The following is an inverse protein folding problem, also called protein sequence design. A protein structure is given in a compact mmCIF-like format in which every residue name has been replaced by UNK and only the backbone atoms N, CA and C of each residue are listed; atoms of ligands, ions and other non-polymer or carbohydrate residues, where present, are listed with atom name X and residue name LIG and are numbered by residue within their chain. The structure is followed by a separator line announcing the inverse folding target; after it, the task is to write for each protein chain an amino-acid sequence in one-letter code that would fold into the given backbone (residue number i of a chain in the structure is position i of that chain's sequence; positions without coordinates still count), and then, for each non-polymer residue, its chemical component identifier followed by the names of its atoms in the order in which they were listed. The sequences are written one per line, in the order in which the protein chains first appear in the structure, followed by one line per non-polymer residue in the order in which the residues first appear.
data_IF_499545517490
#
_entry.id   IF_499545517490
#
_cell.length_a   1.000
_cell.length_b   1.000
_cell.length_c   1.000
_cell.angle_alpha   90.00
_cell.angle_beta   90.00
_cell.angle_gamma   90.00
#
_symmetry.space_group_name_H-M   'P 1'
#
loop_
_entity.id
_entity.type
_entity.pdbx_description
1 polymer ?
#
# COMPACT_ATOMS: atom_id res chain seq x y z
N UNK A 1 -5.86 4.59 20.31
CA UNK A 1 -5.16 5.00 19.41
C UNK A 1 -3.75 4.15 19.13
N UNK A 2 -3.64 3.61 18.49
CA UNK A 2 -2.55 2.60 18.52
C UNK A 2 -1.46 2.73 17.98
N UNK A 3 -0.09 2.75 18.48
CA UNK A 3 0.94 3.57 17.91
C UNK A 3 2.21 2.41 17.98
N UNK A 4 3.31 2.96 17.06
CA UNK A 4 4.83 1.91 16.67
C UNK A 4 5.27 2.85 16.42
N UNK A 5 6.69 3.33 16.89
CA UNK A 5 7.89 3.51 16.20
C UNK A 5 8.95 3.03 15.19
N UNK A 6 8.64 3.47 14.03
CA UNK A 6 9.45 3.35 13.12
C UNK A 6 11.28 3.24 13.27
N UNK A 7 11.81 2.49 12.45
CA UNK A 7 13.28 2.36 12.80
C UNK A 7 14.02 3.47 13.30
N UNK A 8 13.50 4.84 12.50
CA UNK A 8 14.29 5.97 12.96
C UNK A 8 13.13 7.38 13.65
N UNK A 9 13.01 6.19 15.14
CA UNK A 9 11.97 7.06 15.82
C UNK A 9 10.78 7.86 15.40
N UNK A 10 10.23 7.63 14.46
CA UNK A 10 9.06 8.54 13.52
C UNK A 10 7.97 7.66 14.26
N UNK A 11 7.11 8.71 14.93
CA UNK A 11 5.88 7.70 15.71
C UNK A 11 4.93 7.72 14.15
N UNK A 12 4.89 5.90 14.74
CA UNK A 12 2.79 5.45 13.41
C UNK A 12 1.92 5.57 14.07
N UNK A 13 1.04 5.64 13.84
CA UNK A 13 -0.42 5.31 14.30
C UNK A 13 -1.01 4.42 13.43
N UNK A 14 -1.79 3.40 13.67
CA UNK A 14 -2.69 2.83 12.88
C UNK A 14 -4.11 2.35 14.02
N UNK A 15 -4.99 2.30 13.09
CA UNK A 15 -6.50 1.67 13.55
C UNK A 15 -6.36 0.48 13.60
N UNK A 16 -6.84 -0.66 14.39
CA UNK A 16 -7.11 -1.76 14.56
C UNK A 16 -8.85 -2.12 14.77
N UNK A 17 -9.15 -3.11 14.14
CA UNK A 17 -10.25 -4.06 14.26
C UNK A 17 -9.85 -5.54 14.62
N UNK A 18 -10.19 -5.98 16.01
CA UNK A 18 -9.95 -6.90 16.33
C UNK A 18 -11.02 -8.17 16.96
N UNK A 19 -10.80 -9.29 16.29
CA UNK A 19 -11.73 -10.28 16.91
C UNK A 19 -10.67 -10.97 17.82
N UNK A 20 -12.21 -11.25 19.06
CA UNK A 20 -11.21 -11.97 20.41
C UNK A 20 -10.34 -12.91 19.69
N UNK A 21 -10.70 -13.94 18.47
CA UNK A 21 -9.80 -14.90 18.41
C UNK A 21 -9.44 -14.64 16.73
N UNK A 22 -8.48 -13.91 16.65
CA UNK A 22 -8.23 -13.67 15.07
C UNK A 22 -7.36 -15.09 14.56
N UNK A 23 -7.81 -15.30 13.16
CA UNK A 23 -7.17 -16.55 12.18
C UNK A 23 -6.38 -15.94 11.32
N UNK A 24 -6.45 -14.59 10.76
CA UNK A 24 -5.64 -13.60 10.00
C UNK A 24 -5.20 -12.25 10.48
N UNK A 25 -4.31 -11.97 10.52
CA UNK A 25 -3.80 -10.40 10.68
C UNK A 25 -3.70 -10.12 9.18
N UNK A 26 -4.79 -8.75 9.14
CA UNK A 26 -4.20 -7.96 7.58
C UNK A 26 -4.11 -6.92 7.95
N UNK A 27 -3.17 -6.35 7.13
CA UNK A 27 -2.23 -5.17 7.31
C UNK A 27 -2.56 -3.99 6.25
N UNK A 28 -2.76 -3.06 6.19
CA UNK A 28 -3.44 -2.26 4.82
C UNK A 28 -3.00 -1.04 5.24
N UNK A 29 -1.90 -0.51 3.79
CA UNK A 29 -1.42 0.52 3.31
C UNK A 29 -2.17 1.11 2.04
N UNK A 30 -2.64 2.79 2.53
CA UNK A 30 -3.44 3.12 1.85
C UNK A 30 -2.75 4.25 0.66
N UNK A 31 -3.50 4.49 -0.66
CA UNK A 31 -2.98 5.64 -1.55
C UNK A 31 -2.50 6.80 -0.76
N UNK A 32 -1.62 7.55 -1.78
CA UNK A 32 -1.13 8.90 -1.01
C UNK A 32 -1.96 9.77 -1.02
N UNK A 33 -2.13 10.09 0.07
CA UNK A 33 -3.19 11.46 0.48
C UNK A 33 -2.56 11.82 2.13
N UNK A 34 -2.05 13.12 1.70
CA UNK A 34 -1.15 13.65 2.61
C UNK A 34 -2.20 14.90 3.50
N UNK A 35 -3.09 14.62 3.12
CA UNK A 35 -4.40 15.19 3.99
C UNK A 35 -4.45 14.81 5.30
N UNK A 36 -4.77 14.93 6.05
CA UNK A 36 -5.13 14.34 7.45
C UNK A 36 -6.63 13.51 7.81
N UNK A 37 -6.87 13.78 6.55
CA UNK A 37 -8.21 12.70 6.27
C UNK A 37 -7.99 11.29 6.95
N UNK A 38 -7.85 10.62 8.28
CA UNK A 38 -7.95 9.23 8.59
C UNK A 38 -8.37 8.22 7.27
N UNK A 39 -8.59 6.80 7.26
CA UNK A 39 -9.35 6.45 6.54
C UNK A 39 -10.71 6.67 6.86
N UNK A 40 -11.56 6.59 5.32
CA UNK A 40 -12.64 7.36 5.15
C UNK A 40 -13.34 6.01 5.40
N UNK A 41 -15.10 6.43 5.54
CA UNK A 41 -16.08 5.49 6.12
C UNK A 41 -15.65 4.28 5.31
N UNK A 42 -15.59 3.93 4.34
CA UNK A 42 -15.32 2.78 3.41
C UNK A 42 -14.80 1.71 4.05
N UNK A 43 -13.66 2.31 4.18
CA UNK A 43 -12.62 1.72 5.18
C UNK A 43 -12.60 1.08 6.59
N UNK A 44 -13.44 1.45 7.20
CA UNK A 44 -14.15 1.39 8.92
C UNK A 44 -15.12 0.32 8.46
N UNK A 45 -15.93 0.07 7.25
CA UNK A 45 -16.37 -0.60 6.82
C UNK A 45 -15.44 -1.94 6.59
N UNK A 46 -15.33 -2.25 5.69
CA UNK A 46 -14.15 -2.85 5.68
C UNK A 46 -13.59 -3.50 6.40
N UNK A 47 -13.11 -2.44 7.56
CA UNK A 47 -12.60 -3.22 8.23
C UNK A 47 -13.41 -3.84 9.46
N UNK A 48 -14.60 -3.63 9.45
CA UNK A 48 -15.75 -4.18 10.45
C UNK A 48 -15.86 -5.60 9.88
N UNK A 49 -16.43 -5.58 8.82
CA UNK A 49 -16.62 -6.79 8.09
C UNK A 49 -15.60 -8.20 7.73
N UNK A 50 -14.59 -7.54 7.93
CA UNK A 50 -13.03 -8.51 8.08
C UNK A 50 -12.95 -8.82 9.46
N UNK A 51 -13.52 -8.54 10.41
CA UNK A 51 -13.53 -8.01 11.93
C UNK A 51 -14.88 -9.53 12.10
N UNK A 52 -15.31 -9.42 11.54
CA UNK A 52 -16.79 -10.33 11.78
C UNK A 52 -16.12 -11.39 11.01
N UNK A 53 -16.07 -11.33 9.58
CA UNK A 53 -14.70 -12.78 9.57
C UNK A 53 -13.84 -13.36 9.64
N UNK A 54 -13.67 -12.87 11.03
CA UNK A 54 -12.64 -13.76 12.09
C UNK A 54 -11.07 -13.31 11.68
N UNK A 55 -10.61 -11.77 11.13
CA UNK A 55 -9.35 -11.15 10.68
C UNK A 55 -9.55 -10.08 11.69
N UNK A 56 -7.84 -9.97 12.03
CA UNK A 56 -7.75 -8.93 12.57
C UNK A 56 -7.26 -8.13 11.38
N UNK A 57 -7.31 -6.68 11.34
CA UNK A 57 -7.40 -5.65 10.81
C UNK A 57 -6.32 -4.34 11.02
N UNK A 58 -5.69 -4.06 10.30
CA UNK A 58 -4.37 -3.25 10.93
C UNK A 58 -4.37 -1.75 9.70
N UNK A 59 -4.82 -0.71 9.88
CA UNK A 59 -4.60 0.16 8.80
C UNK A 59 -3.50 1.24 8.92
N UNK A 60 -2.66 1.36 8.63
CA UNK A 60 -1.53 2.36 9.15
C UNK A 60 -1.98 3.40 8.28
N UNK A 61 -1.96 4.68 9.26
CA UNK A 61 -1.42 5.90 8.81
C UNK A 61 0.07 5.96 8.49
N UNK A 62 0.46 5.82 6.86
CA UNK A 62 2.01 6.01 5.95
C UNK A 62 2.55 7.19 6.97
N UNK A 63 3.73 6.94 7.23
CA UNK A 63 4.80 8.12 7.45
C UNK A 63 4.19 9.42 6.50
N UNK A 64 4.64 10.89 7.28
CA UNK A 64 3.84 11.96 6.59
C UNK A 64 2.57 11.89 5.85
N UNK A 65 1.44 11.27 6.40
CA UNK A 65 0.06 10.88 6.50
C UNK A 65 -0.62 10.85 7.22
N UNK A 66 -1.83 11.27 7.46
CA UNK A 66 -2.70 10.84 8.61
C UNK A 66 -2.49 11.22 9.99
N UNK A 67 -1.81 10.66 11.21
CA UNK A 67 -1.92 11.05 12.02
C UNK A 67 -0.47 10.58 12.26
N UNK A 68 -0.04 9.95 11.60
CA UNK A 68 1.44 9.47 11.76
C UNK A 68 2.28 10.70 11.42
N UNK A 69 3.61 10.74 12.32
CA UNK A 69 5.03 11.42 11.88
C UNK A 69 5.10 11.51 10.54
N UNK A 70 6.55 12.44 10.32
CA UNK A 70 6.95 12.89 9.29
C UNK A 70 6.56 14.10 8.49
N UNK A 71 7.11 14.29 8.09
CA UNK A 71 6.91 15.47 6.96
C UNK A 71 5.49 15.66 6.07
N UNK A 72 4.84 16.26 5.92
CA UNK A 72 3.47 15.83 4.92
C UNK A 72 4.24 16.25 3.71
N UNK A 73 3.64 14.70 2.65
CA UNK A 73 3.98 15.11 1.44
C UNK A 73 5.28 14.99 0.61
N UNK A 74 5.95 14.51 1.91
CA UNK A 74 7.96 14.23 1.71
C UNK A 74 8.27 12.70 2.10
N UNK A 75 9.15 12.23 1.41
CA UNK A 75 9.31 10.84 1.81
C UNK A 75 11.32 11.27 1.12
N UNK A 76 12.51 11.13 2.18
CA UNK A 76 13.58 11.10 1.91
C UNK A 76 14.61 9.76 1.33
N UNK A 77 13.49 8.77 1.83
CA UNK A 77 14.08 7.43 0.74
C UNK A 77 12.51 6.16 0.95
N UNK A 78 12.97 5.47 0.17
CA UNK A 78 11.52 4.92 -0.04
C UNK A 78 11.76 3.44 0.84
N UNK A 79 12.64 3.35 1.00
CA UNK A 79 12.88 2.21 2.27
C UNK A 79 12.78 2.18 3.44
N UNK A 80 12.48 4.01 3.93
CA UNK A 80 11.64 4.31 5.10
C UNK A 80 10.51 3.79 5.30
N UNK A 81 9.77 3.65 4.11
CA UNK A 81 8.29 2.95 4.09
C UNK A 81 8.25 1.49 4.37
N UNK A 82 9.47 0.86 3.87
CA UNK A 82 9.60 -0.30 3.92
C UNK A 82 9.43 -1.04 5.49
N UNK A 83 10.46 -0.04 6.16
CA UNK A 83 11.02 -0.14 7.87
C UNK A 83 9.47 0.15 8.13
N UNK A 84 8.63 1.12 8.05
CA UNK A 84 7.82 1.46 8.84
C UNK A 84 6.75 0.25 8.87
N UNK A 85 6.66 -0.28 7.47
CA UNK A 85 5.97 -1.75 7.41
C UNK A 85 6.31 -2.75 8.77
N UNK A 86 7.63 -2.90 8.20
CA UNK A 86 8.08 -4.13 9.16
C UNK A 86 8.03 -3.51 10.32
N UNK A 87 7.93 -2.57 10.67
CA UNK A 87 7.67 -2.28 12.23
C UNK A 87 6.53 -2.24 12.74
N UNK A 88 5.11 -2.16 12.22
CA UNK A 88 3.96 -2.72 12.37
C UNK A 88 3.79 -4.08 12.29
N UNK A 89 4.27 -4.72 11.07
CA UNK A 89 4.35 -6.36 11.28
C UNK A 89 4.73 -7.19 12.72
N UNK A 90 5.55 -6.40 12.60
CA UNK A 90 7.05 -6.71 13.94
C UNK A 90 5.68 -6.97 15.26
N UNK A 91 5.26 -5.45 15.51
CA UNK A 91 3.92 -5.16 16.45
C UNK A 91 2.70 -6.00 16.72
N UNK A 92 2.24 -6.18 15.10
CA UNK A 92 1.40 -7.11 15.28
C UNK A 92 1.53 -8.54 15.55
N UNK A 93 2.73 -9.48 15.17
CA UNK A 93 2.91 -10.64 15.46
C UNK A 93 2.93 -10.93 17.33
N UNK A 94 3.67 -9.66 17.58
CA UNK A 94 3.80 -9.32 18.98
C UNK A 94 2.55 -9.98 19.59
N UNK A 95 1.42 -9.41 18.97
CA UNK A 95 -0.17 -9.22 19.88
C UNK A 95 -0.40 -10.88 19.10
N UNK A 96 -0.32 -11.03 18.17
CA UNK A 96 -1.34 -12.70 17.84
C UNK A 96 -0.33 -12.91 16.96
N UNK A 97 0.44 -14.57 17.02
CA UNK A 97 0.79 -15.45 16.10
C UNK A 97 -0.05 -15.76 15.22
N UNK A 98 -0.59 -15.13 14.64
CA UNK A 98 -1.39 -15.48 13.34
C UNK A 98 -0.70 -15.30 11.27
N UNK A 99 -1.11 -16.01 10.96
CA UNK A 99 -0.61 -15.46 9.24
C UNK A 99 -1.34 -14.08 8.99
N UNK A 100 -0.16 -13.67 8.43
CA UNK A 100 0.05 -11.57 8.16
C UNK A 100 -0.66 -11.36 6.69
N UNK A 101 -1.35 -10.90 5.80
CA UNK A 101 -1.83 -10.65 4.93
C UNK A 101 -1.91 -9.14 4.30
N UNK A 102 -0.68 -8.83 3.89
CA UNK A 102 -0.86 -7.31 3.33
C UNK A 102 -1.74 -7.15 2.17
N UNK A 103 -2.14 -5.94 2.56
CA UNK A 103 -3.12 -5.22 1.34
C UNK A 103 -2.48 -3.62 1.04
N UNK A 104 -2.17 -3.40 -0.05
CA UNK A 104 -1.63 -2.05 -0.41
C UNK A 104 -2.68 -1.49 -1.85
N UNK A 105 -2.85 -0.51 -1.63
CA UNK A 105 -3.90 0.07 -3.00
C UNK A 105 -2.73 1.67 -3.08
N UNK A 106 -3.03 1.66 -4.30
CA UNK A 106 -2.53 2.78 -5.09
C UNK A 106 -0.89 2.66 -4.71
N UNK A 107 -0.43 3.53 -4.40
CA UNK A 107 1.17 4.18 -3.46
C UNK A 107 1.08 2.87 -2.61
N UNK A 108 0.62 2.53 -1.42
CA UNK A 108 0.65 1.25 -1.00
C UNK A 108 0.92 0.35 -1.32
N UNK A 109 -0.12 0.18 -2.85
CA UNK A 109 0.29 -1.58 -3.31
C UNK A 109 1.89 -1.31 -3.80
N UNK A 110 2.40 0.05 -4.32
CA UNK A 110 3.92 -0.43 -4.56
C UNK A 110 4.73 -0.49 -3.53
N UNK A 111 4.12 0.27 -2.45
CA UNK A 111 5.48 -0.26 -1.13
C UNK A 111 5.04 -1.33 -0.95
N UNK A 112 4.03 -2.28 -0.69
CA UNK A 112 3.73 -3.66 -0.47
C UNK A 112 4.77 -4.69 -1.57
N UNK A 113 4.31 -4.35 -2.59
CA UNK A 113 5.39 -4.84 -3.83
C UNK A 113 6.83 -4.85 -3.92
N UNK A 114 7.41 -3.47 -3.22
CA UNK A 114 8.93 -3.11 -3.15
C UNK A 114 9.20 -3.92 -1.93
N UNK A 115 8.42 -4.39 -0.76
CA UNK A 115 8.41 -4.95 0.47
C UNK A 115 8.62 -6.88 -0.43
N UNK A 116 7.77 -6.66 -0.69
CA UNK A 116 7.88 -8.68 -1.08
C UNK A 116 9.26 -8.64 -1.98
N UNK A 117 9.63 -7.97 -2.31
CA UNK A 117 10.65 -7.69 -3.38
C UNK A 117 12.18 -7.62 -3.01
N UNK A 118 11.92 -7.32 -1.85
CA UNK A 118 13.43 -6.96 -0.98
C UNK A 118 13.31 -7.72 -0.03
N UNK A 119 12.43 -8.58 0.82
CA UNK A 119 12.05 -9.36 1.91
C UNK A 119 12.56 -9.27 3.12
N UNK A 120 12.65 -7.78 3.44
CA UNK A 120 13.48 -7.34 5.01
C UNK A 120 12.91 -8.38 6.52
N UNK A 121 12.89 -9.47 5.96
CA UNK A 121 12.67 -10.59 7.07
C UNK A 121 11.81 -11.76 6.99
N UNK A 122 11.16 -12.04 7.71
CA UNK A 122 10.07 -13.57 7.84
C UNK A 122 8.55 -12.76 6.45
N UNK A 123 8.68 -13.24 5.50
CA UNK A 123 7.96 -13.15 4.39
C UNK A 123 6.37 -13.17 5.15
N UNK A 124 5.32 -12.23 4.38
CA UNK A 124 4.15 -12.15 4.45
C UNK A 124 3.30 -14.07 4.03
N UNK A 125 2.10 -14.20 4.52
CA UNK A 125 1.16 -15.37 3.80
C UNK A 125 1.48 -14.88 2.57
N UNK A 126 0.62 -14.09 2.21
CA UNK A 126 0.18 -13.50 1.14
C UNK A 126 0.24 -11.93 1.08
N UNK A 127 -0.57 -11.36 -0.21
CA UNK A 127 -0.60 -10.07 -0.15
C UNK A 127 -2.39 -9.28 -1.39
N UNK A 128 -2.53 -8.82 -1.27
CA UNK A 128 -3.59 -7.87 -2.21
C UNK A 128 -2.82 -6.54 -2.20
N UNK A 129 -3.16 -6.85 -4.01
CA UNK A 129 -2.59 -5.62 -4.49
C UNK A 129 -3.53 -4.44 -5.12
N UNK A 130 -4.13 -3.73 -5.00
CA UNK A 130 -5.29 -2.85 -5.55
C UNK A 130 -4.78 -1.86 -6.17
N UNK A 131 -4.93 -1.79 -7.23
CA UNK A 131 -4.49 -0.79 -8.47
C UNK A 131 -3.03 0.24 -8.00
N UNK A 132 -2.28 -0.82 -8.05
CA UNK A 132 -0.71 -0.44 -7.51
C UNK A 132 -0.14 0.90 -8.73
N UNK A 133 0.14 1.94 -7.69
CA UNK A 133 0.67 3.46 -8.51
C UNK A 133 2.72 2.28 -9.43
N UNK A 134 2.17 1.56 -10.13
CA UNK A 134 3.28 1.28 -10.91
C UNK A 134 3.03 2.14 -12.31
N UNK A 135 2.41 2.68 -12.63
CA UNK A 135 2.85 3.93 -13.72
C UNK A 135 1.18 5.12 -13.45
N UNK A 136 1.55 6.24 -13.77
CA UNK A 136 0.20 6.86 -13.91
C UNK A 136 -0.10 7.12 -15.14
N UNK A 137 -1.55 7.11 -15.02
CA UNK A 137 -2.59 6.94 -16.67
C UNK A 137 -2.07 8.74 -17.61
N UNK A 138 -2.02 9.75 -16.39
CA UNK A 138 -1.63 11.12 -17.28
C UNK A 138 -0.24 11.36 -16.79
N UNK A 139 0.69 11.22 -17.77
CA UNK A 139 2.26 12.30 -17.91
C UNK A 139 2.09 12.93 -17.00
N UNK A 140 3.02 13.23 -16.29
CA UNK A 140 2.88 14.64 -15.33
C UNK A 140 3.91 15.72 -16.42
N UNK A 141 3.32 16.84 -15.82
CA UNK A 141 3.55 18.32 -16.11
C UNK A 141 5.47 18.52 -16.97
N UNK A 142 5.70 18.72 -17.40
CA UNK A 142 6.90 18.72 -17.82
C UNK A 142 8.00 19.43 -16.86
N UNK A 143 7.52 20.43 -15.99
CA UNK A 143 8.18 21.52 -14.99
C UNK A 143 8.03 20.06 -13.90
N UNK A 144 7.31 19.37 -14.00
CA UNK A 144 6.89 18.24 -12.56
C UNK A 144 8.32 17.11 -12.40
N UNK A 145 8.81 16.66 -13.72
CA UNK A 145 9.90 15.78 -14.35
C UNK A 145 11.05 16.60 -14.17
N UNK A 146 11.05 18.10 -14.51
CA UNK A 146 12.35 18.88 -13.98
C UNK A 146 12.74 18.68 -12.51
N UNK A 147 11.44 19.06 -12.09
CA UNK A 147 11.44 19.36 -10.41
C UNK A 147 12.22 17.98 -9.82
N UNK A 148 11.64 16.94 -10.32
CA UNK A 148 12.19 15.35 -9.94
C UNK A 148 13.79 14.87 -10.54
N UNK A 149 14.26 15.88 -11.63
CA UNK A 149 15.36 15.37 -11.85
C UNK A 149 16.82 16.45 -10.95
N UNK A 150 15.62 17.93 -10.15
CA UNK A 150 15.97 18.67 -9.24
C UNK A 150 16.33 18.19 -7.80
N UNK A 151 15.73 16.68 -7.44
CA UNK A 151 14.92 16.73 -6.13
C UNK A 151 16.52 16.77 -5.23
N UNK A 152 17.51 16.05 -5.57
CA UNK A 152 18.90 16.00 -4.88
C UNK A 152 19.43 17.64 -4.46
N UNK A 153 19.13 18.84 -5.23
CA UNK A 153 19.31 20.39 -4.64
C UNK A 153 17.99 20.53 -4.25
N UNK A 154 16.88 20.51 -4.05
CA UNK A 154 15.46 20.92 -3.36
C UNK A 154 14.39 20.16 -3.18
N UNK A 155 15.15 18.87 -2.22
CA UNK A 155 14.38 17.88 -1.85
C UNK A 155 12.85 17.89 -1.66
N UNK A 156 12.79 18.96 -0.92
CA UNK A 156 11.60 19.65 -0.08
C UNK A 156 10.83 20.60 -1.32
N UNK A 157 11.25 21.22 -2.10
CA UNK A 157 10.18 21.35 -3.25
C UNK A 157 9.11 21.07 -3.41
N UNK A 158 8.32 21.88 -3.46
CA UNK A 158 6.86 21.34 -3.74
C UNK A 158 6.43 20.97 -4.74
N UNK A 159 5.77 20.21 -5.33
CA UNK A 159 5.40 19.58 -7.39
C UNK A 159 3.33 19.59 -7.41
N UNK A 160 3.20 19.65 -6.69
CA UNK A 160 1.70 19.43 -6.35
C UNK A 160 1.06 20.44 -4.96
N UNK A 161 -0.61 20.29 -5.13
CA UNK A 161 -1.20 21.07 -3.95
C UNK A 161 -2.00 19.93 -4.25
N UNK A 162 -2.85 20.42 -2.60
CA UNK A 162 -3.99 19.75 -1.93
C UNK A 162 -3.59 18.00 -1.65
N UNK A 163 -4.62 17.24 -2.49
CA UNK A 163 -4.21 16.15 -2.48
C UNK A 163 -3.22 15.48 -3.52
N UNK A 164 -3.17 16.05 -4.33
CA UNK A 164 -1.50 15.96 -5.06
C UNK A 164 -0.52 16.43 -4.61
N UNK A 165 -0.17 16.93 -3.55
CA UNK A 165 0.43 17.67 -2.90
C UNK A 165 1.64 16.64 -2.89
N UNK A 166 2.92 17.10 -3.38
CA UNK A 166 4.31 15.98 -3.10
C UNK A 166 5.19 16.63 -3.26
N UNK A 167 6.33 16.37 -2.36
CA UNK A 167 8.00 17.34 -2.61
C UNK A 167 8.83 16.45 -3.63
N UNK A 168 9.56 16.95 -4.62
CA UNK A 168 10.49 16.58 -5.58
C UNK A 168 11.08 15.47 -5.07
N UNK A 169 11.75 15.47 -3.83
CA UNK A 169 12.49 14.49 -2.94
C UNK A 169 11.46 13.03 -3.33
N UNK A 170 10.42 13.38 -2.86
CA UNK A 170 9.20 11.95 -2.79
C UNK A 170 8.50 11.64 -3.78
N UNK A 171 8.80 12.36 -4.90
CA UNK A 171 8.43 12.38 -6.50
C UNK A 171 9.79 11.30 -7.11
N UNK A 172 10.41 11.65 -6.82
CA UNK A 172 12.14 11.29 -7.13
C UNK A 172 12.33 9.94 -6.64
N UNK A 173 12.04 9.64 -5.12
CA UNK A 173 11.73 7.92 -4.65
C UNK A 173 10.40 7.64 -5.20
N UNK A 174 9.53 8.02 -5.64
CA UNK A 174 8.19 7.19 -5.97
C UNK A 174 9.07 6.50 -7.45
N UNK A 175 9.41 7.45 -8.36
CA UNK A 175 9.51 7.39 -9.39
C UNK A 175 10.93 6.05 -10.14
N UNK A 176 11.83 6.15 -8.50
CA UNK A 176 12.54 5.00 -8.09
C UNK A 176 12.48 3.99 -7.64
N UNK A 177 11.63 3.55 -7.07
CA UNK A 177 10.32 2.49 -6.82
C UNK A 177 9.85 1.82 -7.55
N UNK A 178 8.87 2.79 -8.57
CA UNK A 178 8.32 2.06 -9.60
C UNK A 178 9.34 1.36 -10.62
N UNK A 179 10.36 2.24 -11.19
CA UNK A 179 11.55 1.45 -11.83
C UNK A 179 11.96 0.09 -11.42
N UNK A 180 11.87 0.36 -9.86
CA UNK A 180 12.92 -0.99 -9.40
C UNK A 180 11.90 -2.08 -9.25
N UNK A 181 10.89 -1.93 -9.08
CA UNK A 181 9.74 -2.86 -8.96
C UNK A 181 9.50 -3.89 -10.17
N UNK A 182 9.55 -2.83 -11.47
CA UNK A 182 9.18 -3.39 -12.79
C UNK A 182 10.89 -4.26 -13.44
N UNK A 183 11.46 -3.92 -12.82
CA UNK A 183 12.72 -4.62 -13.06
C UNK A 183 13.10 -5.79 -12.35
N UNK A 184 12.98 -5.46 -10.87
CA UNK A 184 13.17 -6.99 -10.25
C UNK A 184 11.89 -7.78 -9.57
N UNK A 185 10.66 -7.72 -10.69
CA UNK A 185 9.31 -8.51 -10.04
C UNK A 185 9.93 -9.93 -9.29
N UNK A 186 10.74 -10.44 -10.36
CA UNK A 186 10.81 -11.76 -10.53
C UNK A 186 11.21 -12.44 -9.26
N UNK A 187 11.54 -11.96 -8.44
CA UNK A 187 12.43 -12.12 -7.01
C UNK A 187 11.03 -11.93 -6.23
N UNK A 188 9.60 -11.98 -6.33
CA UNK A 188 8.21 -11.79 -5.70
C UNK A 188 7.41 -13.55 -5.82
N UNK A 189 7.76 -14.36 -5.05
CA UNK A 189 7.21 -15.59 -4.98
C UNK A 189 6.22 -15.88 -4.10
N UNK A 190 5.65 -15.09 -3.56
CA UNK A 190 4.06 -15.00 -2.98
C UNK A 190 3.34 -14.92 -3.45
N UNK A 191 2.12 -15.97 -2.83
CA UNK A 191 0.97 -15.73 -3.72
C UNK A 191 -0.02 -14.26 -3.20
N UNK A 192 -0.29 -13.72 -4.73
CA UNK A 192 -1.04 -12.25 -4.74
C UNK A 192 -2.13 -12.73 -5.58
N UNK A 193 -3.12 -11.65 -4.84
CA UNK A 193 -4.65 -10.98 -5.52
C UNK A 193 -4.19 -9.58 -5.90
N UNK A 194 -4.14 -9.54 -7.21
CA UNK A 194 -4.34 -8.09 -8.06
C UNK A 194 -5.58 -7.82 -8.25
N UNK A 195 -6.14 -6.53 -8.09
CA UNK A 195 -7.43 -6.41 -7.50
C UNK A 195 -7.57 -4.85 -8.69
N UNK A 196 -8.15 -5.09 -10.13
CA UNK A 196 -8.00 -3.90 -11.18
C UNK A 196 -9.01 -3.11 -11.60
N UNK A 197 -9.42 -2.30 -11.32
CA UNK A 197 -10.38 -1.29 -12.02
C UNK A 197 -10.28 -0.79 -13.41
N UNK A 198 -11.13 -1.56 -13.85
CA UNK A 198 -11.26 -0.95 -15.34
C UNK A 198 -11.20 0.71 -15.93
N UNK A 199 -12.36 1.34 -15.38
CA UNK A 199 -12.29 2.72 -15.12
C UNK A 199 -11.59 3.57 -14.33
N UNK A 200 -10.73 2.93 -13.84
CA UNK A 200 -9.57 3.58 -13.19
C UNK A 200 -8.71 5.02 -14.09
N UNK A 201 -8.91 5.86 -13.70
CA UNK A 201 -8.19 7.62 -14.57
C UNK A 201 -6.63 7.56 -13.52
N UNK A 202 -6.63 7.10 -12.56
CA UNK A 202 -5.29 7.63 -11.96
C UNK A 202 -4.29 6.78 -12.20
N UNK A 203 -4.42 5.36 -12.39
CA UNK A 203 -2.88 4.49 -12.54
C UNK A 203 -3.41 3.89 -13.77
N UNK A 204 -2.47 3.68 -14.64
CA UNK A 204 -2.09 2.89 -15.60
C UNK A 204 -2.26 1.39 -15.17
N UNK A 205 -3.41 1.06 -15.16
CA UNK A 205 -4.36 -0.63 -14.58
C UNK A 205 -3.58 -1.71 -15.65
N UNK A 206 -3.35 -1.14 -17.09
CA UNK A 206 -2.58 -2.26 -17.87
C UNK A 206 -1.41 -2.35 -17.76
N UNK A 207 -0.62 -1.35 -17.32
CA UNK A 207 0.95 -1.92 -16.79
C UNK A 207 0.61 -2.73 -15.23
N UNK A 208 0.25 -2.82 -14.53
CA UNK A 208 -0.46 -3.12 -13.49
C UNK A 208 -0.47 -4.84 -13.98
N UNK A 209 -1.93 -4.72 -14.77
CA UNK A 209 -2.08 -6.42 -15.43
C UNK A 209 -1.11 -7.08 -15.98
N UNK A 210 -0.27 -6.40 -16.92
CA UNK A 210 1.23 -6.63 -17.63
C UNK A 210 2.04 -7.55 -16.18
N UNK A 211 2.39 -6.37 -15.71
CA UNK A 211 3.41 -7.04 -13.83
C UNK A 211 2.89 -8.01 -13.67
N UNK A 212 1.05 -8.17 -13.11
CA UNK A 212 0.72 -9.79 -12.48
C UNK A 212 0.84 -10.56 -13.56
N UNK A 213 0.69 -10.56 -14.71
CA UNK A 213 0.77 -11.60 -15.67
C UNK A 213 2.48 -12.22 -15.95
N UNK A 214 3.01 -11.37 -15.43
CA UNK A 214 4.53 -11.53 -15.53
C UNK A 214 4.56 -12.50 -14.01
N UNK A 215 3.91 -12.41 -13.15
CA UNK A 215 4.32 -12.86 -11.57
C UNK A 215 3.39 -14.41 -11.77
N UNK A 216 3.07 -14.93 -12.97
CA UNK A 216 2.14 -16.24 -13.11
C UNK A 216 3.07 -17.76 -12.44
N UNK A 217 2.97 -18.36 -11.51
CA UNK A 217 1.64 -18.78 -10.88
C UNK A 217 1.19 -18.33 -9.95
N UNK A 218 2.15 -17.27 -9.34
CA UNK A 218 2.15 -16.12 -7.68
C UNK A 218 0.98 -15.41 -7.66
N UNK A 219 0.81 -15.14 -8.73
CA UNK A 219 -0.36 -13.58 -8.91
C UNK A 219 -1.78 -14.51 -9.74
N UNK A 220 -2.98 -13.85 -9.27
CA UNK A 220 -3.91 -13.89 -9.79
C UNK A 220 -4.62 -12.15 -9.77
N UNK A 221 -5.45 -11.81 -11.17
CA UNK A 221 -5.90 -10.89 -11.30
C UNK A 221 -7.55 -10.96 -11.67
N UNK A 222 -8.14 -10.21 -10.19
CA UNK A 222 -9.37 -9.83 -10.52
C UNK A 222 -9.80 -8.33 -11.08
N UNK A 223 -10.45 -8.51 -12.36
CA UNK A 223 -10.62 -7.41 -13.64
C UNK A 223 -12.16 -6.84 -12.96
N UNK A 224 -12.01 -5.86 -12.65
CA UNK A 224 -13.44 -4.99 -12.36
C UNK A 224 -14.10 -4.05 -13.54
N UNK A 225 -14.49 -4.36 -14.37
CA UNK A 225 -14.89 -2.97 -15.96
C UNK A 225 -15.09 -1.94 -15.09
N UNK A 226 -16.09 -1.45 -14.38
CA UNK A 226 -16.89 -0.42 -13.97
C UNK A 226 -16.44 0.02 -12.77
N UNK A 227 -15.46 0.01 -12.08
CA UNK A 227 -14.83 0.11 -10.80
C UNK A 227 -13.75 1.22 -11.36
N UNK A 228 -13.68 2.44 -10.44
CA UNK A 228 -12.69 3.15 -10.55
C UNK A 228 -11.67 3.17 -9.84
N UNK A 229 -10.23 4.40 -9.39
CA UNK A 229 -9.50 3.56 -8.48
C UNK A 229 -9.55 3.50 -7.30
N UNK A 230 -10.78 3.91 -6.06
CA UNK A 230 -11.19 3.61 -5.05
C UNK A 230 -11.98 2.25 -4.80
N UNK A 231 -11.53 1.47 -5.36
CA UNK A 231 -11.86 -0.25 -5.82
C UNK A 231 -12.32 -1.18 -4.29
N UNK A 232 -11.37 -1.01 -3.15
CA UNK A 232 -11.31 -1.67 -2.00
C UNK A 232 -12.27 -1.47 -1.21
N UNK A 233 -13.15 -0.35 -0.94
CA UNK A 233 -14.52 0.13 -0.67
C UNK A 233 -15.34 -0.64 -1.77
N UNK A 234 -15.37 -1.17 -2.19
CA UNK A 234 -16.71 -1.96 -3.44
C UNK A 234 -17.35 -3.24 -2.62
N UNK A 235 -18.81 -3.44 -2.72
CA UNK A 235 -18.68 -4.68 -1.90
C UNK A 235 -18.49 -5.83 -2.67
N UNK A 236 -18.35 -5.86 -4.11
CA UNK A 236 -17.94 -7.33 -4.76
C UNK A 236 -16.62 -7.32 -4.50
N UNK A 237 -15.63 -6.15 -4.25
CA UNK A 237 -13.93 -6.39 -4.19
C UNK A 237 -14.44 -6.60 -2.89
N UNK A 238 -15.04 -6.17 -1.61
CA UNK A 238 -14.89 -6.77 -0.09
C UNK A 238 -15.12 -8.37 -0.19
N UNK A 239 -15.89 -8.60 -0.71
CA UNK A 239 -16.33 -10.13 -0.85
C UNK A 239 -15.00 -11.05 -1.29
N UNK A 240 -14.24 -10.71 -2.38
CA UNK A 240 -13.37 -11.05 -2.86
C UNK A 240 -12.13 -11.37 -1.95
N UNK A 241 -11.67 -10.03 -1.68
CA UNK A 241 -10.52 -9.60 -0.56
C UNK A 241 -11.09 -10.59 0.72
N UNK A 242 -12.01 -10.97 1.25
CA UNK A 242 -12.37 -11.77 2.20
C UNK A 242 -12.19 -13.44 1.79
N UNK A 243 -12.54 -13.52 0.82
CA UNK A 243 -12.57 -14.93 0.06
C UNK A 243 -11.36 -15.21 -0.01
N UNK A 244 -10.09 -14.21 -0.49
CA UNK A 244 -8.91 -14.73 -0.58
C UNK A 244 -8.04 -15.17 0.76
N UNK A 245 -8.21 -13.98 1.68
CA UNK A 245 -7.94 -13.88 3.36
C UNK A 245 -8.32 -15.03 3.88
N UNK A 246 -9.48 -15.97 3.82
CA UNK A 246 -10.09 -17.12 4.06
C UNK A 246 -8.95 -18.08 4.10
N UNK A 247 -8.47 -18.18 2.57
CA UNK A 247 -7.74 -19.42 2.20
C UNK A 247 -5.94 -19.50 3.00
N UNK A 248 -5.86 -18.79 3.84
CA UNK A 248 -4.43 -18.28 4.34
C UNK A 248 -5.21 -18.93 6.44
N UNK A 249 -6.41 -19.01 6.50
CA UNK A 249 -6.29 -19.70 8.00
C UNK A 249 -5.54 -21.01 8.25
N UNK A 250 -5.07 -20.81 9.69
CA UNK A 250 -4.28 -22.34 10.07
C UNK A 250 -4.97 -23.32 9.78
#
# INVERSE_FOLDING_TARGET
MNRVNAPDGTPLVYDAYEPAKPSVAVLFLHDWHPEPAGLGEGFTETGAQLRDAGFATYFLDQRGHGRSGGRRGHLSRFSQLLGDLQALRRAVRRRQDVPQVLVGHGFGGLVVLRYLETQPGEPPAAAVIASPWLASRARPAAWKRLAARLADLWPTLPTGRGAGYMTAGARAELQWAQRAVLADYQRIERPMLFVLGGADTVVDVEVARRFADGLTPHATVEWYADLSHDLLTAPPVRAELTRFIAGYRP
#
